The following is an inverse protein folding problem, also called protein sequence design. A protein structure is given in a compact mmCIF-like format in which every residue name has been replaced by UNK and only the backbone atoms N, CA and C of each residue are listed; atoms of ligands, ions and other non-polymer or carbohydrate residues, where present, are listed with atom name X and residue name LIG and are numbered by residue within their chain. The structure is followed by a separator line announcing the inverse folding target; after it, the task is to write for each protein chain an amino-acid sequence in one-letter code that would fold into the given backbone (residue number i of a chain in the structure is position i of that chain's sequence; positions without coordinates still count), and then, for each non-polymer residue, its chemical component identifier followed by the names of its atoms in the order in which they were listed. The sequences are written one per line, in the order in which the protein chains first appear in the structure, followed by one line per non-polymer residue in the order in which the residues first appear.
data_IF_205517296734
#
_entry.id   IF_205517296734
#
_cell.length_a   1.000
_cell.length_b   1.000
_cell.length_c   1.000
_cell.angle_alpha   90.00
_cell.angle_beta   90.00
_cell.angle_gamma   90.00
#
_symmetry.space_group_name_H-M   'P 1'
#
loop_
_entity.id
_entity.type
_entity.pdbx_description
1 polymer ?
#
# COMPACT_ATOMS: atom_id res chain seq x y z
N UNK A 1 -25.07 -14.78 26.95
CA UNK A 1 -23.46 -14.79 26.44
C UNK A 1 -23.87 -14.27 24.90
N UNK A 2 -23.73 -13.40 25.15
CA UNK A 2 -23.25 -11.80 23.93
C UNK A 2 -21.68 -12.56 23.00
N UNK A 3 -22.33 -13.04 21.85
CA UNK A 3 -21.56 -13.41 21.21
C UNK A 3 -21.05 -11.61 20.36
N UNK A 4 -19.88 -11.44 20.68
CA UNK A 4 -19.05 -10.75 20.33
C UNK A 4 -19.21 -10.44 18.70
N UNK A 5 -19.90 -9.31 18.39
CA UNK A 5 -19.50 -9.38 16.95
C UNK A 5 -17.64 -9.10 16.12
N UNK A 6 -17.74 -10.04 15.59
CA UNK A 6 -16.01 -10.10 14.74
C UNK A 6 -15.95 -8.74 14.63
N UNK A 7 -15.18 -8.01 14.86
CA UNK A 7 -14.82 -6.82 14.41
C UNK A 7 -14.39 -6.92 13.09
N UNK A 8 -15.05 -6.61 12.02
CA UNK A 8 -14.60 -6.82 10.33
C UNK A 8 -12.60 -6.61 10.57
N UNK A 9 -11.86 -7.96 10.56
CA UNK A 9 -10.71 -7.62 10.00
C UNK A 9 -10.78 -7.33 8.98
N UNK A 10 -10.18 -5.86 8.67
CA UNK A 10 -10.21 -4.70 7.56
C UNK A 10 -9.07 -5.76 6.53
N UNK A 11 -9.95 -7.00 5.87
CA UNK A 11 -9.20 -8.13 5.38
C UNK A 11 -8.36 -6.85 3.74
N UNK A 12 -7.12 -6.69 3.74
CA UNK A 12 -6.63 -6.13 2.74
C UNK A 12 -6.86 -6.65 1.68
N UNK A 13 -7.19 -7.19 0.61
CA UNK A 13 -7.23 -7.93 -0.74
C UNK A 13 -5.67 -7.81 -0.92
N UNK A 14 -5.67 -9.57 -1.02
CA UNK A 14 -4.46 -10.02 -1.82
C UNK A 14 -4.38 -10.70 -3.45
N UNK A 15 -3.33 -9.96 -3.80
CA UNK A 15 -3.33 -10.26 -5.16
C UNK A 15 -2.17 -11.00 -6.08
N UNK A 16 -2.40 -12.11 -6.24
CA UNK A 16 -1.89 -13.01 -7.05
C UNK A 16 -0.74 -12.58 -8.42
N UNK A 17 0.87 -12.42 -8.49
CA UNK A 17 1.22 -12.33 -9.54
C UNK A 17 1.59 -13.22 -10.34
N UNK A 18 1.46 -13.61 -11.89
CA UNK A 18 2.11 -14.58 -11.85
C UNK A 18 3.77 -14.11 -13.01
N UNK A 19 4.55 -14.53 -11.77
CA UNK A 19 5.84 -13.95 -12.56
C UNK A 19 6.91 -15.37 -13.42
N UNK A 20 7.56 -15.17 -14.48
CA UNK A 20 8.35 -16.57 -15.01
C UNK A 20 8.61 -17.51 -14.05
N UNK A 21 9.05 -17.11 -12.89
CA UNK A 21 9.76 -18.02 -12.06
C UNK A 21 8.98 -18.60 -10.90
N UNK A 22 7.32 -18.49 -11.27
CA UNK A 22 6.41 -18.71 -10.04
C UNK A 22 5.53 -17.75 -10.03
N UNK A 23 4.50 -18.27 -8.27
CA UNK A 23 3.50 -16.85 -8.48
C UNK A 23 3.92 -15.90 -7.12
N UNK A 24 3.89 -14.24 -7.30
CA UNK A 24 3.88 -13.57 -6.41
C UNK A 24 3.19 -13.38 -5.67
N UNK A 25 2.83 -13.29 -4.19
CA UNK A 25 1.22 -12.77 -3.97
C UNK A 25 1.82 -11.29 -2.79
N UNK A 26 1.24 -10.35 -3.01
CA UNK A 26 1.17 -9.17 -2.54
C UNK A 26 -0.34 -8.45 -1.99
N UNK A 27 -0.11 -8.48 -0.97
CA UNK A 27 -1.40 -7.00 -0.47
C UNK A 27 -1.49 -6.23 -1.63
N UNK A 28 -2.62 -5.65 -2.02
CA UNK A 28 -2.97 -4.46 -3.19
C UNK A 28 -2.52 -3.20 -2.60
N UNK A 29 -2.20 -3.14 -1.76
CA UNK A 29 -1.30 -1.45 -1.45
C UNK A 29 0.53 -2.16 -1.99
N UNK A 30 0.72 -2.96 -1.43
CA UNK A 30 2.43 -3.36 -2.24
C UNK A 30 2.47 -3.80 -3.88
N UNK A 31 1.24 -4.15 -4.00
CA UNK A 31 1.15 -3.77 -5.70
C UNK A 31 0.85 -2.81 -6.41
N UNK A 32 0.03 -1.91 -5.92
CA UNK A 32 -0.09 -0.73 -6.44
C UNK A 32 1.76 0.22 -6.07
N UNK A 33 2.31 -0.04 -4.73
CA UNK A 33 3.29 0.88 -4.72
C UNK A 33 4.84 0.53 -5.86
N UNK A 34 4.32 -0.95 -6.01
CA UNK A 34 5.76 -1.30 -7.08
C UNK A 34 4.79 -0.68 -8.53
N UNK A 35 3.74 0.07 -8.95
CA UNK A 35 3.42 0.99 -9.98
C UNK A 35 3.72 2.18 -9.95
N UNK A 36 3.82 2.44 -8.41
CA UNK A 36 4.65 4.10 -7.81
C UNK A 36 3.23 4.65 -7.50
N UNK A 37 2.40 3.86 -7.49
CA UNK A 37 1.28 4.57 -6.76
C UNK A 37 1.51 5.22 -5.06
N UNK A 38 1.00 5.60 -4.40
CA UNK A 38 1.07 5.77 -3.18
C UNK A 38 -0.28 5.92 -2.89
N UNK A 39 -1.23 5.81 -1.86
CA UNK A 39 -2.53 5.95 -1.19
C UNK A 39 -2.30 6.44 -0.05
N UNK A 40 -2.86 7.54 0.17
CA UNK A 40 -3.52 8.39 1.68
C UNK A 40 -4.55 8.58 1.55
N UNK A 41 -5.18 7.14 2.89
CA UNK A 41 -7.12 6.80 2.45
C UNK A 41 -7.00 7.37 4.38
N UNK A 42 -6.64 7.78 4.79
CA UNK A 42 -6.53 8.47 6.51
C UNK A 42 -6.30 9.48 6.80
N UNK A 43 -6.48 10.27 7.52
CA UNK A 43 -6.43 11.74 8.48
C UNK A 43 -4.79 11.26 8.36
N UNK A 44 -3.91 12.85 8.31
CA UNK A 44 -2.33 12.70 8.17
C UNK A 44 -2.33 12.93 9.70
N UNK A 45 -1.70 11.82 10.25
CA UNK A 45 -0.53 12.07 11.58
C UNK A 45 0.51 11.79 11.45
N UNK A 46 1.17 11.63 12.44
CA UNK A 46 3.23 11.42 12.53
C UNK A 46 3.29 9.82 11.79
N UNK A 47 2.58 8.94 11.97
CA UNK A 47 2.47 8.10 11.60
C UNK A 47 1.71 7.58 10.52
N UNK A 48 1.05 7.77 9.85
CA UNK A 48 1.21 8.47 8.12
C UNK A 48 1.95 9.25 7.32
N UNK A 49 2.38 10.35 8.01
CA UNK A 49 3.41 10.96 7.59
C UNK A 49 4.60 10.44 7.09
N UNK A 50 5.25 10.01 8.48
CA UNK A 50 6.81 8.87 8.46
C UNK A 50 6.20 7.59 7.15
N UNK A 51 5.08 7.09 7.31
CA UNK A 51 4.92 6.25 6.03
C UNK A 51 4.97 6.69 4.81
N UNK A 52 4.16 7.37 4.50
CA UNK A 52 4.33 8.48 3.03
C UNK A 52 5.46 8.62 2.57
N UNK A 53 6.55 9.61 3.70
CA UNK A 53 7.91 9.60 3.23
C UNK A 53 8.85 8.78 3.21
N UNK A 54 8.63 7.63 3.69
CA UNK A 54 9.38 6.24 3.52
C UNK A 54 8.99 5.67 2.32
N UNK A 55 7.80 5.76 1.64
CA UNK A 55 7.46 4.92 0.64
C UNK A 55 8.08 6.32 -0.58
N UNK A 56 8.16 7.12 -0.55
CA UNK A 56 8.50 8.57 -1.39
C UNK A 56 10.08 8.00 -1.68
N UNK A 57 10.69 8.21 -0.38
CA UNK A 57 12.11 7.75 -0.41
C UNK A 57 12.44 6.37 -1.69
N UNK A 58 11.83 5.81 -1.11
CA UNK A 58 11.92 3.88 -1.82
C UNK A 58 11.60 4.17 -2.60
N UNK A 59 10.73 5.07 -3.58
CA UNK A 59 10.55 4.75 -5.31
C UNK A 59 11.54 5.99 -5.78
N UNK A 60 12.24 7.02 -5.40
CA UNK A 60 13.13 7.91 -5.66
C UNK A 60 14.63 7.06 -5.95
N UNK A 61 14.50 6.24 -4.70
CA UNK A 61 15.91 5.08 -5.16
C UNK A 61 15.88 4.56 -6.17
N UNK A 62 14.58 3.44 -6.11
CA UNK A 62 14.37 2.70 -7.85
C UNK A 62 14.45 3.37 -8.82
N UNK A 63 14.05 4.34 -9.00
CA UNK A 63 13.86 5.75 -10.36
C UNK A 63 13.61 7.05 -9.94
N UNK A 64 14.99 7.81 -9.91
CA UNK A 64 14.46 9.05 -9.74
C UNK A 64 13.92 10.06 -10.61
N UNK A 65 13.66 9.47 -12.40
CA UNK A 65 13.11 10.11 -13.05
C UNK A 65 11.55 9.63 -13.53
N UNK A 66 10.86 8.84 -12.65
CA UNK A 66 9.89 8.26 -12.68
C UNK A 66 8.70 8.84 -12.03
N UNK A 67 7.65 9.74 -13.10
CA UNK A 67 6.68 10.12 -12.04
C UNK A 67 6.50 9.28 -10.71
N UNK A 68 5.83 9.72 -9.65
CA UNK A 68 5.36 9.29 -8.50
C UNK A 68 3.48 9.67 -8.67
N UNK A 69 2.57 8.59 -8.55
CA UNK A 69 1.43 9.07 -8.51
C UNK A 69 0.76 9.25 -7.08
N UNK A 70 -0.01 10.37 -6.57
CA UNK A 70 -0.31 10.25 -5.19
C UNK A 70 -1.98 10.00 -5.13
N UNK A 71 -2.52 9.47 -4.89
CA UNK A 71 -3.72 9.76 -4.15
C UNK A 71 -4.14 9.92 -3.44
N UNK A 72 -5.10 10.87 -2.90
CA UNK A 72 -5.57 11.83 -1.62
C UNK A 72 -6.97 11.30 -1.11
N UNK A 73 -6.99 10.58 0.06
CA UNK A 73 -8.55 10.44 0.41
C UNK A 73 -8.87 11.07 1.86
N UNK A 74 -8.96 11.86 2.19
CA UNK A 74 -9.04 12.77 3.06
C UNK A 74 -9.81 13.21 4.18
#
# INVERSE_FOLDING_TARGET
MSSTPLKNLNLIPTVVEKTFEGERVYDIYSRLLKERIVFIGTGIDDMVANSVIAQLLFLEAEDAKQDIKIYIHS
#
